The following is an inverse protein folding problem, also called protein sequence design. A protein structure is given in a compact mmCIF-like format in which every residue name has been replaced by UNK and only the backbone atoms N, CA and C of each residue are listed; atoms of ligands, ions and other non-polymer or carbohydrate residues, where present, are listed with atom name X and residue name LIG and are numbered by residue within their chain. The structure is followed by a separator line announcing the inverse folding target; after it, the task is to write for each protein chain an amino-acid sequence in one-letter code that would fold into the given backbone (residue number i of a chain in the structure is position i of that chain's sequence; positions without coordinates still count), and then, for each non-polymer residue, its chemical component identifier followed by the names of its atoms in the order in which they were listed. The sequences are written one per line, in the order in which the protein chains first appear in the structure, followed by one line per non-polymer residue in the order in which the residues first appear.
data_IF_049530539011
#
_entry.id   IF_049530539011
#
_cell.length_a   1.000
_cell.length_b   1.000
_cell.length_c   1.000
_cell.angle_alpha   90.00
_cell.angle_beta   90.00
_cell.angle_gamma   90.00
#
_symmetry.space_group_name_H-M   'P 1'
#
loop_
_entity.id
_entity.type
_entity.pdbx_description
1 polymer ?
#
# COMPACT_ATOMS: atom_id res chain seq x y z
N UNK A 1 26.14 -16.97 45.92
CA UNK A 1 26.35 -16.40 44.37
C UNK A 1 25.46 -17.21 43.51
N UNK A 2 25.39 -18.25 43.57
CA UNK A 2 24.31 -19.93 42.70
C UNK A 2 23.19 -19.02 42.64
N UNK A 3 22.20 -18.77 43.82
CA UNK A 3 20.74 -18.11 43.51
C UNK A 3 20.43 -17.45 42.36
N UNK A 4 21.79 -16.51 42.95
CA UNK A 4 21.55 -15.20 42.36
C UNK A 4 21.87 -15.12 40.62
N UNK A 5 22.68 -16.36 40.25
CA UNK A 5 23.03 -16.76 38.88
C UNK A 5 21.47 -17.03 38.67
N UNK A 6 20.98 -18.06 39.59
CA UNK A 6 19.55 -18.78 38.47
C UNK A 6 18.63 -17.75 38.24
N UNK A 7 18.28 -16.88 39.44
CA UNK A 7 17.39 -15.96 39.04
C UNK A 7 17.48 -15.02 38.06
N UNK A 8 18.83 -14.41 37.70
CA UNK A 8 19.16 -13.94 36.73
C UNK A 8 18.78 -14.79 34.90
N UNK A 9 18.95 -16.06 35.22
CA UNK A 9 18.79 -16.44 33.52
C UNK A 9 17.33 -16.66 33.71
N UNK A 10 16.78 -16.66 35.07
CA UNK A 10 15.00 -17.20 34.43
C UNK A 10 14.16 -15.74 34.13
N UNK A 11 14.68 -14.82 34.69
CA UNK A 11 14.40 -13.06 34.57
C UNK A 11 14.75 -13.20 32.60
N UNK A 12 15.74 -13.27 31.95
CA UNK A 12 16.29 -13.13 30.86
C UNK A 12 15.51 -13.93 29.98
N UNK A 13 15.32 -15.05 30.50
CA UNK A 13 14.24 -16.49 29.71
C UNK A 13 12.56 -15.87 29.46
N UNK A 14 12.31 -15.41 30.66
CA UNK A 14 10.58 -14.62 30.47
C UNK A 14 10.89 -13.36 29.54
N UNK A 15 11.39 -12.37 29.38
CA UNK A 15 12.06 -11.54 28.74
C UNK A 15 11.85 -12.31 26.89
N UNK A 16 12.54 -13.13 26.61
CA UNK A 16 12.68 -13.72 25.63
C UNK A 16 11.41 -14.45 25.33
N UNK A 17 10.86 -14.64 25.90
CA UNK A 17 9.48 -15.08 25.46
C UNK A 17 8.16 -13.73 25.38
N UNK A 18 8.47 -12.99 24.87
CA UNK A 18 7.32 -11.60 24.36
C UNK A 18 7.17 -12.46 22.98
N UNK A 19 6.04 -12.48 22.79
CA UNK A 19 5.07 -13.69 21.77
C UNK A 19 6.14 -12.33 20.26
N UNK A 20 6.30 -12.62 19.30
CA UNK A 20 6.80 -11.93 17.98
C UNK A 20 5.34 -11.80 17.39
N UNK A 21 4.36 -10.63 17.40
CA UNK A 21 3.22 -10.54 16.90
C UNK A 21 3.53 -10.54 15.66
N UNK A 22 2.77 -11.73 15.02
CA UNK A 22 2.56 -11.56 13.27
C UNK A 22 1.03 -10.90 13.17
N UNK A 23 1.92 -9.88 12.21
CA UNK A 23 1.05 -8.88 11.82
C UNK A 23 0.39 -9.81 10.52
N UNK A 24 -1.20 -10.15 10.72
CA UNK A 24 -1.74 -10.55 9.94
C UNK A 24 -1.69 -9.64 8.80
N UNK A 25 -1.11 -10.44 7.67
CA UNK A 25 -0.69 -10.03 5.74
C UNK A 25 -2.61 -9.75 5.41
N UNK A 26 -2.66 -8.94 4.84
CA UNK A 26 -4.02 -8.66 3.72
C UNK A 26 -4.00 -9.50 3.16
N UNK A 27 -5.06 -10.01 2.62
CA UNK A 27 -5.30 -11.15 1.70
C UNK A 27 -5.40 -10.25 0.31
N UNK A 28 -4.81 -10.88 -0.99
CA UNK A 28 -5.72 -10.16 -2.30
C UNK A 28 -6.83 -10.08 -2.21
N UNK A 29 -7.68 -10.75 -1.70
CA UNK A 29 -9.18 -10.40 -1.96
C UNK A 29 -9.62 -9.30 -1.04
N UNK A 30 -8.93 -9.25 -0.01
CA UNK A 30 -9.60 -8.00 0.80
C UNK A 30 -8.72 -6.57 0.47
N UNK A 31 -7.77 -6.66 -0.41
CA UNK A 31 -7.50 -5.88 -1.34
C UNK A 31 -7.83 -5.54 -2.68
N UNK A 32 -8.98 -6.10 -3.05
CA UNK A 32 -9.01 -6.23 -4.58
C UNK A 32 -10.14 -4.73 -4.12
N UNK A 33 -11.69 -4.81 -3.35
CA UNK A 33 -12.46 -3.36 -3.33
C UNK A 33 -11.62 -1.76 -3.13
N UNK A 34 -10.16 -1.94 -2.54
CA UNK A 34 -9.75 -0.81 -2.19
C UNK A 34 -8.89 -0.65 -3.86
N UNK A 35 -8.25 -1.41 -4.62
CA UNK A 35 -7.46 -1.13 -5.88
C UNK A 35 -8.31 -0.76 -6.75
N UNK A 36 -9.50 -1.04 -6.74
CA UNK A 36 -10.76 -0.46 -7.72
C UNK A 36 -11.35 0.81 -7.71
N UNK A 37 -11.28 0.92 -6.34
CA UNK A 37 -11.57 2.52 -6.03
C UNK A 37 -10.61 3.40 -5.79
N UNK A 38 -9.35 2.87 -5.38
CA UNK A 38 -8.00 3.96 -5.76
C UNK A 38 -8.30 4.59 -7.77
N UNK A 39 -8.27 3.50 -8.37
CA UNK A 39 -8.35 3.18 -9.77
C UNK A 39 -9.14 4.67 -10.20
N UNK A 40 -9.79 4.53 -9.55
CA UNK A 40 -11.76 5.27 -10.10
C UNK A 40 -11.35 6.24 -9.30
N UNK A 41 -10.67 7.18 -8.24
CA UNK A 41 -11.01 8.10 -7.30
C UNK A 41 -10.08 9.06 -8.30
N UNK A 42 -8.79 8.54 -8.87
CA UNK A 42 -7.34 9.17 -9.48
C UNK A 42 -7.94 10.32 -10.30
N UNK A 43 -8.46 10.27 -11.34
CA UNK A 43 -9.38 11.62 -12.33
C UNK A 43 -10.28 12.48 -11.29
N UNK A 44 -11.38 12.22 -10.39
CA UNK A 44 -12.34 12.91 -10.24
C UNK A 44 -10.99 13.63 -8.51
N UNK A 45 -9.97 13.53 -8.36
CA UNK A 45 -8.84 13.74 -7.43
C UNK A 45 -8.23 14.75 -7.96
N UNK A 46 -7.95 14.53 -9.16
CA UNK A 46 -6.88 15.28 -10.39
C UNK A 46 -8.03 16.75 -11.03
N UNK A 47 -9.22 16.34 -11.16
CA UNK A 47 -10.17 17.57 -11.46
C UNK A 47 -10.01 18.48 -9.91
N UNK A 48 -10.12 18.04 -8.70
CA UNK A 48 -9.85 19.13 -7.94
C UNK A 48 -8.98 19.96 -8.02
N UNK A 49 -8.00 19.50 -8.26
CA UNK A 49 -6.74 20.57 -8.55
C UNK A 49 -6.12 21.46 -10.06
N UNK A 50 -7.23 20.62 -10.63
CA UNK A 50 -7.55 21.34 -11.98
C UNK A 50 -6.93 22.92 -12.38
N UNK A 51 -7.19 23.88 -11.56
CA UNK A 51 -6.54 25.18 -11.13
C UNK A 51 -5.74 25.29 -11.24
N UNK A 52 -4.72 24.39 -10.57
CA UNK A 52 -3.45 24.81 -10.54
C UNK A 52 -2.47 24.44 -11.76
N UNK A 53 -2.71 23.39 -12.15
CA UNK A 53 -2.37 23.24 -13.72
C UNK A 53 -2.79 24.03 -14.60
N UNK A 54 -4.32 25.04 -14.98
CA UNK A 54 -4.68 26.14 -15.25
C UNK A 54 -4.06 27.25 -15.17
N UNK A 55 -3.25 27.07 -14.29
CA UNK A 55 -2.74 28.50 -13.62
C UNK A 55 -1.43 28.82 -14.20
N UNK A 56 -0.28 27.44 -14.27
CA UNK A 56 0.56 27.23 -14.81
C UNK A 56 0.50 27.19 -16.37
N UNK A 57 -0.62 27.61 -17.12
CA UNK A 57 -0.75 27.61 -18.83
C UNK A 57 -0.81 26.40 -19.34
N UNK A 58 -0.96 25.06 -18.31
CA UNK A 58 -0.99 23.79 -18.59
C UNK A 58 -2.20 23.30 -19.03
N UNK A 59 -2.38 22.36 -20.44
CA UNK A 59 -4.35 21.80 -20.41
C UNK A 59 -4.11 20.77 -20.10
N UNK A 60 -5.18 20.60 -18.90
CA UNK A 60 -5.40 19.75 -17.97
C UNK A 60 -6.56 18.77 -18.73
N UNK A 61 -7.49 19.22 -19.65
CA UNK A 61 -8.04 17.99 -20.65
C UNK A 61 -7.19 17.27 -21.55
N UNK A 62 -6.22 17.87 -22.07
CA UNK A 62 -4.88 16.95 -22.49
C UNK A 62 -4.46 15.94 -22.06
N UNK A 63 -4.11 16.39 -20.12
CA UNK A 63 -3.32 15.18 -19.23
C UNK A 63 -4.24 14.58 -18.68
N UNK A 64 -5.89 15.06 -18.94
CA UNK A 64 -6.59 14.07 -18.67
C UNK A 64 -7.26 13.07 -19.29
N UNK A 65 -7.11 13.53 -20.69
CA UNK A 65 -6.91 12.14 -21.48
C UNK A 65 -5.84 11.29 -22.12
N UNK A 66 -4.96 11.96 -21.74
CA UNK A 66 -3.56 11.22 -21.72
C UNK A 66 -3.56 9.99 -20.71
N UNK A 67 -4.12 10.32 -19.38
CA UNK A 67 -4.42 9.18 -18.24
C UNK A 67 -5.06 7.97 -18.58
N UNK A 68 -6.58 9.10 -19.52
CA UNK A 68 -7.43 7.53 -19.97
C UNK A 68 -6.90 6.79 -21.12
N UNK A 69 -6.47 7.50 -22.00
CA UNK A 69 -5.49 6.56 -22.68
C UNK A 69 -4.08 5.66 -22.45
N UNK A 70 -3.97 5.90 -21.40
CA UNK A 70 -2.53 5.00 -20.74
C UNK A 70 -3.62 4.09 -19.29
N UNK A 71 -4.62 4.10 -19.31
CA UNK A 71 -5.66 3.22 -18.34
C UNK A 71 -5.84 2.02 -18.41
N UNK A 72 -5.35 1.24 -19.56
CA UNK A 72 -5.34 -0.36 -19.91
C UNK A 72 -4.00 -0.46 -19.84
N UNK A 73 -2.82 0.48 -19.82
CA UNK A 73 -1.45 -0.08 -19.31
C UNK A 73 -1.50 -0.05 -17.42
N UNK A 74 -1.86 1.01 -17.07
CA UNK A 74 -1.99 0.85 -15.93
C UNK A 74 -2.24 -0.42 -15.06
N UNK A 75 -3.54 -1.02 -15.55
CA UNK A 75 -4.48 -1.75 -15.28
C UNK A 75 -3.62 -3.16 -15.56
N UNK A 76 -2.63 -3.25 -17.07
CA UNK A 76 -1.74 -4.17 -16.89
C UNK A 76 -0.79 -4.64 -15.79
N UNK A 77 -0.33 -3.41 -15.48
CA UNK A 77 1.02 -3.17 -14.58
C UNK A 77 0.65 -3.29 -13.22
N UNK A 78 -0.57 -3.42 -12.38
CA UNK A 78 -1.37 -3.49 -11.34
C UNK A 78 -1.36 -5.26 -11.85
N UNK A 79 -1.58 -5.89 -12.77
CA UNK A 79 -2.18 -6.87 -12.88
C UNK A 79 -0.90 -8.05 -12.71
N UNK A 80 0.25 -7.36 -13.45
CA UNK A 80 1.79 -8.06 -13.38
C UNK A 80 1.97 -8.28 -12.02
N UNK A 81 1.85 -6.91 -10.95
CA UNK A 81 2.35 -6.70 -9.76
C UNK A 81 1.16 -8.00 -9.09
N UNK A 82 -0.08 -7.89 -9.16
CA UNK A 82 -0.87 -8.83 -8.42
C UNK A 82 -0.46 -10.38 -8.54
N UNK A 83 -0.55 -10.88 -9.88
CA UNK A 83 0.22 -11.94 -10.09
C UNK A 83 1.55 -12.42 -9.71
N UNK A 84 2.34 -11.38 -9.14
CA UNK A 84 3.64 -11.60 -8.69
C UNK A 84 3.36 -12.28 -6.93
N UNK A 85 2.22 -12.00 -6.96
CA UNK A 85 1.85 -11.95 -5.60
C UNK A 85 0.90 -13.06 -5.12
N UNK A 86 0.77 -14.62 -5.90
CA UNK A 86 -0.42 -15.22 -5.85
C UNK A 86 -0.50 -15.47 -4.41
N UNK A 87 -2.15 -15.75 -3.80
CA UNK A 87 -2.49 -16.16 -2.51
C UNK A 87 -1.63 -17.20 -2.08
#
# INVERSE_FOLDING_TARGET
MMRFVVLFLIAIWLEMSQEQQTIQQCKCSDIAPCQEAAVKSILPCADQCQKFITSIGGNYDQISECFKKKQSLIQAAMKCAHDSFPD
#
